data_IF_216313916005
#
_entry.id   IF_216313916005
#
_cell.length_a   1.000
_cell.length_b   1.000
_cell.length_c   1.000
_cell.angle_alpha   90.00
_cell.angle_beta   90.00
_cell.angle_gamma   90.00
#
_symmetry.space_group_name_H-M   'P 1'
#
loop_
_entity.id
_entity.type
_entity.pdbx_description
1 polymer ?
#
# COMPACT_ATOMS: atom_id res chain seq x y z
N UNK A 1 11.97 12.31 -4.34
CA UNK A 1 11.10 10.60 -4.48
C UNK A 1 9.63 11.09 -4.27
N UNK A 2 8.32 11.25 -5.42
CA UNK A 2 7.08 11.70 -5.34
C UNK A 2 6.26 10.45 -4.85
N UNK A 3 5.93 10.80 -3.18
CA UNK A 3 4.59 10.21 -2.75
C UNK A 3 3.41 10.78 -3.27
N UNK A 4 2.67 9.56 -3.89
CA UNK A 4 1.77 10.21 -5.40
C UNK A 4 0.52 9.08 -4.59
N UNK A 5 0.57 8.39 -3.25
CA UNK A 5 -0.35 7.98 -2.48
C UNK A 5 -0.78 8.24 -0.94
N UNK A 6 -1.95 8.80 -1.11
CA UNK A 6 -2.54 9.20 0.19
C UNK A 6 -2.93 11.36 0.33
N UNK A 7 -3.70 11.66 0.43
CA UNK A 7 -3.26 12.90 1.12
C UNK A 7 -2.34 13.37 1.71
N UNK A 8 -1.63 14.88 1.88
CA UNK A 8 -0.56 15.41 2.53
C UNK A 8 -0.86 15.09 3.58
N UNK A 9 -0.48 14.24 4.59
CA UNK A 9 -0.56 13.85 6.45
C UNK A 9 -0.65 12.15 6.14
N UNK A 10 -0.37 11.25 5.01
CA UNK A 10 -0.78 10.07 5.47
C UNK A 10 0.64 9.23 5.60
N UNK A 11 0.31 8.45 6.48
CA UNK A 11 2.11 7.86 6.76
C UNK A 11 1.87 6.05 6.30
N UNK A 12 2.97 5.14 5.77
CA UNK A 12 3.21 4.23 5.16
C UNK A 12 3.71 3.15 6.37
N UNK A 13 2.65 2.89 7.04
CA UNK A 13 3.31 1.95 8.35
C UNK A 13 3.81 0.50 7.45
N UNK A 14 3.10 0.15 6.83
CA UNK A 14 3.39 -1.46 5.91
C UNK A 14 3.52 -1.69 4.53
N UNK A 15 4.61 -2.07 4.07
CA UNK A 15 4.09 -1.74 2.52
C UNK A 15 5.10 -3.70 2.84
N UNK A 16 4.52 -4.68 2.19
CA UNK A 16 4.02 -5.89 1.85
C UNK A 16 4.23 -6.27 0.49
N UNK A 17 5.10 -6.71 -0.40
CA UNK A 17 4.68 -6.70 -1.83
C UNK A 17 5.26 -8.15 -2.32
N UNK A 18 4.95 -8.86 -2.80
CA UNK A 18 5.22 -10.02 -3.68
C UNK A 18 5.19 -10.04 -4.99
N UNK A 19 5.93 -9.86 -5.62
CA UNK A 19 6.22 -9.19 -7.13
C UNK A 19 6.35 -10.67 -7.69
N UNK A 20 5.42 -10.99 -8.07
CA UNK A 20 5.16 -12.38 -8.82
C UNK A 20 3.61 -12.72 -9.25
N UNK A 21 3.14 -13.18 -10.51
CA UNK A 21 1.82 -13.60 -10.78
C UNK A 21 1.58 -14.59 -9.57
N UNK A 22 -0.07 -14.03 -9.08
CA UNK A 22 -0.43 -14.53 -8.25
C UNK A 22 0.30 -14.38 -6.74
N UNK A 23 0.98 -13.24 -6.90
CA UNK A 23 1.86 -12.76 -5.38
C UNK A 23 1.18 -12.08 -4.84
N UNK A 24 0.78 -11.53 -3.42
CA UNK A 24 -0.30 -11.10 -2.86
C UNK A 24 0.61 -9.56 -2.53
N UNK A 25 -0.46 -8.25 -2.68
CA UNK A 25 0.60 -7.29 -1.97
C UNK A 25 -0.39 -6.73 -0.76
N UNK A 26 0.05 -5.80 0.08
CA UNK A 26 -0.54 -5.07 1.30
C UNK A 26 0.16 -3.96 1.75
N UNK A 27 -0.54 -2.92 1.75
CA UNK A 27 0.16 -1.70 1.87
C UNK A 27 -1.16 -1.58 3.21
N UNK A 28 -0.08 -0.59 4.69
CA UNK A 28 -1.32 -0.46 5.52
C UNK A 28 -0.90 0.91 5.48
N UNK A 29 -1.88 2.26 5.65
CA UNK A 29 -1.55 3.91 5.43
C UNK A 29 -2.38 4.11 6.51
N UNK A 30 -1.84 5.50 7.42
CA UNK A 30 -2.41 6.10 8.56
C UNK A 30 -2.04 7.13 8.60
N UNK A 31 -3.92 7.71 8.67
CA UNK A 31 -4.21 9.13 8.52
C UNK A 31 -3.74 10.03 9.72
N UNK A 32 -3.24 11.80 9.67
CA UNK A 32 -3.24 12.22 10.74
C UNK A 32 -4.11 12.11 12.32
N UNK A 33 -5.56 11.41 11.38
CA UNK A 33 -6.48 11.82 12.67
C UNK A 33 -6.58 10.23 13.78
N UNK A 34 -5.47 9.02 13.43
CA UNK A 34 -5.28 7.59 13.79
C UNK A 34 -6.08 6.66 13.16
N UNK A 35 -6.40 6.86 11.71
CA UNK A 35 -7.86 6.13 10.86
C UNK A 35 -6.30 5.46 9.90
N UNK A 36 -6.71 4.07 9.92
CA UNK A 36 -5.77 3.19 9.42
C UNK A 36 -7.10 2.40 8.14
N UNK A 37 -5.98 2.71 7.02
CA UNK A 37 -6.25 1.64 5.74
C UNK A 37 -5.80 1.05 4.82
N UNK A 38 -6.08 -0.48 4.70
CA UNK A 38 -5.32 -1.19 4.76
C UNK A 38 -5.64 -1.62 3.24
N UNK A 39 -4.93 -1.48 2.45
CA UNK A 39 -4.86 -2.23 0.80
C UNK A 39 -4.44 -2.94 0.91
N UNK A 40 -5.12 -4.45 0.39
CA UNK A 40 -4.50 -5.56 -0.03
C UNK A 40 -5.07 -5.80 -1.70
N UNK A 41 -4.18 -7.05 -2.34
CA UNK A 41 -4.51 -7.68 -3.75
C UNK A 41 -3.30 -8.64 -4.28
N UNK A 42 -3.66 -8.66 -5.15
CA UNK A 42 -3.09 -10.20 -5.98
C UNK A 42 -2.53 -9.85 -7.01
N UNK A 43 -1.13 -9.77 -7.48
CA UNK A 43 -0.79 -9.70 -9.03
C UNK A 43 -1.37 -10.86 -9.69
N UNK A 44 -2.30 -10.13 -10.32
CA UNK A 44 -2.67 -11.01 -11.63
C UNK A 44 -2.07 -11.05 -12.94
N UNK A 45 -0.54 -10.73 -13.40
CA UNK A 45 -0.08 -10.34 -14.21
C UNK A 45 1.14 -9.21 -13.51
N UNK A 46 2.18 -9.52 -14.37
CA UNK A 46 3.62 -8.80 -13.95
C UNK A 46 4.49 -8.80 -15.34
N UNK A 47 4.64 -7.59 -15.74
CA UNK A 47 5.31 -7.50 -17.32
C UNK A 47 6.92 -6.36 -16.44
#
# INVERSE_FOLDING_TARGET
>A
MVKWWGRAGFTILLCEINLKVGGRYRTTMREPDGTDHIVTGVYREVL
#
